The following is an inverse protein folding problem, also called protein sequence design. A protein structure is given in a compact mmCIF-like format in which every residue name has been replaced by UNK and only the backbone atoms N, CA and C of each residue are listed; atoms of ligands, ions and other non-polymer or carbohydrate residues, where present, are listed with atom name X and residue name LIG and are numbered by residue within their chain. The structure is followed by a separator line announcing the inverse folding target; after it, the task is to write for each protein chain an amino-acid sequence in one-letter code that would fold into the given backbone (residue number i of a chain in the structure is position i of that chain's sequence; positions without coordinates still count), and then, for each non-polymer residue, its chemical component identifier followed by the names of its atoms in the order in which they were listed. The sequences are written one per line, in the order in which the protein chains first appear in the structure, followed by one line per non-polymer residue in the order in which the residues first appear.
data_IF_768771486555
#
_entry.id   IF_768771486555
#
_cell.length_a   1.000
_cell.length_b   1.000
_cell.length_c   1.000
_cell.angle_alpha   90.00
_cell.angle_beta   90.00
_cell.angle_gamma   90.00
#
_symmetry.space_group_name_H-M   'P 1'
#
loop_
_entity.id
_entity.type
_entity.pdbx_description
1 polymer ?
#
# COMPACT_ATOMS: atom_id res chain seq x y z
N UNK A 1 -1.05 15.28 18.35
CA UNK A 1 0.32 14.68 18.59
C UNK A 1 0.86 13.50 17.98
N UNK A 2 2.22 13.97 17.51
CA UNK A 2 3.01 13.09 16.81
C UNK A 2 2.98 11.63 17.39
N UNK A 3 3.67 10.54 16.62
CA UNK A 3 4.00 9.23 16.85
C UNK A 3 5.41 9.16 17.54
N UNK A 4 5.87 8.79 18.71
CA UNK A 4 6.82 8.65 19.25
C UNK A 4 7.27 7.20 19.11
N UNK A 5 8.51 6.86 19.65
CA UNK A 5 9.66 6.00 19.95
C UNK A 5 8.79 4.73 20.72
N UNK A 6 8.94 3.56 20.12
CA UNK A 6 7.87 2.72 21.19
C UNK A 6 6.25 2.62 20.73
N UNK A 7 5.59 3.37 20.38
CA UNK A 7 4.60 3.49 19.88
C UNK A 7 3.90 2.32 18.82
N UNK A 8 3.06 0.85 18.76
CA UNK A 8 2.43 0.39 18.39
C UNK A 8 1.65 1.17 17.39
N UNK A 9 1.83 0.81 16.23
CA UNK A 9 1.29 1.66 14.85
C UNK A 9 0.40 0.45 14.19
N UNK A 10 -0.69 0.86 14.03
CA UNK A 10 -1.61 -0.02 12.53
C UNK A 10 -1.46 1.09 11.05
N UNK A 11 -0.78 0.67 10.27
CA UNK A 11 -0.76 0.96 9.18
C UNK A 11 -2.05 0.61 8.13
N UNK A 12 -2.49 0.89 7.88
CA UNK A 12 -4.20 0.41 6.51
C UNK A 12 -3.84 1.19 5.38
N UNK A 13 -3.75 0.15 4.29
CA UNK A 13 -3.76 0.92 3.15
C UNK A 13 -4.50 -0.08 2.22
N UNK A 14 -4.97 1.07 0.93
CA UNK A 14 -5.51 0.26 -0.22
C UNK A 14 -5.29 1.28 -1.86
N UNK A 15 -5.71 0.16 -2.60
CA UNK A 15 -5.28 0.59 -4.15
C UNK A 15 -6.56 1.52 -4.21
N UNK A 16 -6.58 2.54 -4.70
CA UNK A 16 -7.25 3.64 -5.25
C UNK A 16 -7.50 3.39 -6.60
N UNK A 17 -6.52 3.35 -7.34
CA UNK A 17 -6.91 3.39 -8.97
C UNK A 17 -5.39 2.74 -9.34
N UNK A 18 -6.05 1.66 -10.35
CA UNK A 18 -4.84 0.31 -11.36
C UNK A 18 -5.06 0.88 -12.46
N UNK A 19 -3.78 1.91 -12.76
CA UNK A 19 -3.50 2.03 -14.72
C UNK A 19 -2.59 0.83 -15.39
N UNK A 20 -2.84 1.63 -16.29
CA UNK A 20 -1.63 0.16 -17.12
C UNK A 20 -0.21 -0.06 -16.84
N UNK A 21 0.73 1.12 -15.65
CA UNK A 21 1.93 1.39 -15.82
C UNK A 21 2.27 1.57 -14.13
N UNK A 22 1.39 2.03 -13.91
CA UNK A 22 1.22 2.58 -11.90
C UNK A 22 -0.04 2.26 -11.42
N UNK A 23 0.15 2.06 -10.30
CA UNK A 23 -0.96 2.49 -9.12
C UNK A 23 -1.09 3.53 -8.21
N UNK A 24 -2.10 3.45 -7.64
CA UNK A 24 -2.54 4.63 -6.76
C UNK A 24 -2.64 3.63 -5.20
N UNK A 25 -1.73 3.89 -4.37
CA UNK A 25 -2.40 3.74 -2.85
C UNK A 25 -2.28 5.13 -1.83
N UNK A 26 -3.53 4.70 -1.13
CA UNK A 26 -3.60 5.43 0.27
C UNK A 26 -3.41 4.66 1.41
N UNK A 27 -2.93 5.48 2.18
CA UNK A 27 -2.17 5.19 3.71
C UNK A 27 -3.13 5.63 4.78
N UNK A 28 -3.86 4.67 6.01
CA UNK A 28 -4.24 5.76 7.20
C UNK A 28 -3.34 5.03 8.36
N UNK A 29 -2.75 5.87 9.29
CA UNK A 29 -1.26 5.51 10.18
C UNK A 29 -2.55 5.86 11.23
N UNK A 30 -2.96 4.68 12.14
CA UNK A 30 -3.49 4.59 13.44
C UNK A 30 -2.17 4.22 14.94
N UNK A 31 -2.86 4.51 15.95
CA UNK A 31 -2.26 4.60 16.80
C UNK A 31 -3.18 3.01 17.42
N UNK A 32 -2.45 1.98 17.97
CA UNK A 32 -2.96 0.97 18.27
C UNK A 32 -3.25 0.87 19.43
N UNK A 33 -4.75 0.70 19.29
CA UNK A 33 -5.96 0.56 21.13
C UNK A 33 -6.06 1.48 20.85
N UNK A 34 -6.05 2.89 20.22
CA UNK A 34 -6.77 4.18 20.75
C UNK A 34 -7.68 4.63 19.39
N UNK A 35 -6.99 3.58 18.46
CA UNK A 35 -7.82 4.21 16.92
C UNK A 35 -7.30 5.51 16.41
N UNK A 36 -6.77 6.61 17.30
CA UNK A 36 -6.24 7.95 16.92
C UNK A 36 -5.38 7.77 15.76
N UNK A 37 -5.67 8.72 14.56
CA UNK A 37 -5.40 9.35 13.50
C UNK A 37 -3.74 10.02 13.72
N UNK A 38 -2.87 9.61 13.45
CA UNK A 38 -1.70 9.84 13.02
C UNK A 38 -0.87 10.73 11.64
N UNK A 39 -1.26 10.05 10.74
CA UNK A 39 -1.12 10.40 9.57
C UNK A 39 -2.08 9.78 8.62
N UNK A 40 -2.36 10.17 7.32
CA UNK A 40 -2.82 9.88 5.69
C UNK A 40 -1.81 10.24 5.20
N UNK A 41 -1.68 9.22 3.86
CA UNK A 41 -0.46 9.67 2.67
C UNK A 41 -0.96 8.80 2.11
N UNK A 42 -0.93 9.41 0.69
CA UNK A 42 -0.94 8.87 -0.97
C UNK A 42 0.51 8.74 -1.89
N UNK A 43 0.47 7.71 -2.34
CA UNK A 43 2.00 7.50 -2.95
C UNK A 43 1.28 6.98 -4.49
N UNK A 44 2.05 7.25 -5.51
CA UNK A 44 2.12 6.66 -6.90
C UNK A 44 3.39 5.78 -7.27
N UNK A 45 2.92 4.31 -7.49
CA UNK A 45 3.80 3.60 -7.65
C UNK A 45 3.83 3.04 -9.38
N UNK A 46 4.90 3.57 -9.80
CA UNK A 46 5.23 3.51 -11.19
C UNK A 46 5.79 2.30 -11.61
N UNK A 47 5.66 0.95 -12.57
CA UNK A 47 6.23 -0.01 -13.14
C UNK A 47 7.54 0.34 -14.20
N UNK A 48 9.05 0.31 -13.54
CA UNK A 48 9.88 0.65 -14.30
C UNK A 48 10.86 -0.40 -14.57
N UNK A 49 11.38 -0.30 -15.94
CA UNK A 49 12.11 -1.40 -16.58
C UNK A 49 13.41 -0.60 -16.29
N UNK A 50 14.34 -1.08 -15.56
CA UNK A 50 15.42 -0.60 -15.27
C UNK A 50 16.34 -0.99 -16.85
N UNK A 51 16.23 -1.84 -17.09
CA UNK A 51 16.93 -2.45 -17.98
C UNK A 51 17.29 -1.71 -19.53
N UNK A 52 15.85 -1.82 -19.55
CA UNK A 52 15.56 -0.77 -20.76
C UNK A 52 15.42 0.81 -20.30
N UNK A 53 15.03 1.00 -19.32
CA UNK A 53 15.46 2.62 -18.72
C UNK A 53 14.05 3.55 -19.26
N UNK A 54 13.04 2.67 -19.04
CA UNK A 54 11.51 3.20 -19.24
C UNK A 54 10.42 2.31 -18.49
N UNK A 55 8.92 2.63 -18.42
CA UNK A 55 8.12 2.58 -17.79
C UNK A 55 7.72 1.35 -18.82
N UNK A 56 6.99 0.56 -17.94
CA UNK A 56 6.50 -1.10 -18.75
C UNK A 56 4.98 -1.15 -17.69
N UNK A 57 4.99 -1.99 -18.64
CA UNK A 57 2.93 -2.68 -17.96
C UNK A 57 2.92 -3.10 -16.48
N UNK A 58 2.67 -2.66 -15.78
CA UNK A 58 2.32 -3.45 -14.57
C UNK A 58 2.25 -5.59 -15.16
N UNK A 59 3.03 -6.26 -14.52
CA UNK A 59 3.16 -7.93 -14.63
C UNK A 59 1.82 -8.17 -14.08
N UNK A 60 1.33 -9.11 -14.42
CA UNK A 60 -0.60 -9.54 -14.51
C UNK A 60 -0.32 -9.97 -13.17
N UNK A 61 0.58 -10.94 -12.74
CA UNK A 61 0.97 -11.20 -11.41
C UNK A 61 0.78 -10.40 -10.12
N UNK A 62 1.35 -9.07 -10.48
CA UNK A 62 1.46 -7.74 -9.81
C UNK A 62 -0.45 -7.24 -9.51
N UNK A 63 -1.22 -7.01 -10.60
CA UNK A 63 -2.05 -6.69 -10.83
C UNK A 63 -3.37 -7.56 -10.33
N UNK A 64 -3.11 -8.82 -10.23
CA UNK A 64 -4.33 -9.38 -9.73
C UNK A 64 -3.74 -9.63 -8.04
N UNK A 65 -2.38 -9.33 -7.60
CA UNK A 65 -1.95 -9.21 -6.31
C UNK A 65 -2.81 -7.90 -5.62
N UNK A 66 -2.77 -6.86 -6.63
CA UNK A 66 -3.18 -5.89 -6.22
C UNK A 66 -5.12 -6.02 -5.84
N UNK A 67 -5.74 -6.59 -6.88
CA UNK A 67 -6.76 -6.63 -6.65
C UNK A 67 -7.36 -7.38 -5.40
N UNK A 68 -6.85 -8.83 -5.17
CA UNK A 68 -7.01 -9.39 -4.21
C UNK A 68 -6.90 -8.87 -2.97
N UNK A 69 -6.13 -7.75 -2.61
CA UNK A 69 -5.83 -6.81 -1.13
C UNK A 69 -7.33 -6.05 -0.90
N UNK A 70 -7.83 -5.57 -1.61
CA UNK A 70 -9.50 -5.05 -1.90
C UNK A 70 -10.40 -5.84 -1.28
N UNK A 71 -10.14 -6.94 -1.30
CA UNK A 71 -11.18 -7.72 -0.83
C UNK A 71 -10.89 -7.96 0.66
N UNK A 72 -12.72 -7.49 0.92
CA UNK A 72 -12.82 -7.29 2.86
C UNK A 72 -12.30 -8.94 4.23
N UNK A 73 -10.91 -8.73 4.88
CA UNK A 73 -10.58 -9.78 5.58
C UNK A 73 -9.40 -10.27 4.88
N UNK A 74 -9.21 -9.39 3.97
CA UNK A 74 -7.33 -9.96 3.33
C UNK A 74 -6.57 -9.43 4.35
N UNK A 75 -5.72 -10.64 5.12
CA UNK A 75 -4.77 -9.97 5.99
C UNK A 75 -3.48 -10.53 5.05
N UNK A 76 -2.83 -9.85 4.92
CA UNK A 76 -1.49 -10.08 4.41
C UNK A 76 -0.63 -11.01 5.47
N UNK A 77 -0.58 -12.57 6.14
CA UNK A 77 -0.33 -12.82 6.68
C UNK A 77 1.74 -12.87 6.34
N UNK A 78 2.23 -12.55 7.28
CA UNK A 78 3.89 -12.60 7.14
C UNK A 78 3.92 -14.43 7.77
N UNK A 79 3.44 -15.14 6.41
CA UNK A 79 3.58 -16.76 7.17
C UNK A 79 5.38 -16.49 6.82
N UNK A 80 5.90 -16.83 7.77
CA UNK A 80 7.25 -17.84 8.11
C UNK A 80 8.41 -17.44 7.12
#
# INVERSE_FOLDING_TARGET
YPATVDMDLVVRVRVTELKRSSFVMEYRVEEKGTGRLIAEAKSVQACFDYKASKVQRIPDFVRQGTLALEKPGTVLDRGA
#
